data_IF_042423798786
#
_entry.id   IF_042423798786
#
_cell.length_a   1.000
_cell.length_b   1.000
_cell.length_c   1.000
_cell.angle_alpha   90.00
_cell.angle_beta   90.00
_cell.angle_gamma   90.00
#
_symmetry.space_group_name_H-M   'P 1'
#
loop_
_entity.id
_entity.type
_entity.pdbx_description
1 polymer ?
#
# COMPACT_ATOMS: atom_id res chain seq x y z
N UNK A 1 5.05 -22.29 5.47
CA UNK A 1 4.24 -20.89 5.05
C UNK A 1 3.78 -20.32 6.12
N UNK A 2 3.88 -19.49 6.57
CA UNK A 2 3.45 -18.76 8.09
C UNK A 2 2.20 -17.99 7.59
N UNK A 3 1.47 -18.06 8.33
CA UNK A 3 -0.07 -17.41 8.29
C UNK A 3 0.30 -16.10 8.37
N UNK A 4 0.81 -15.31 8.84
CA UNK A 4 1.37 -13.91 8.75
C UNK A 4 1.01 -13.06 8.09
N UNK A 5 0.64 -11.86 8.25
CA UNK A 5 0.00 -10.63 7.81
C UNK A 5 0.94 -10.54 6.54
N UNK A 6 2.15 -10.14 6.45
CA UNK A 6 2.92 -10.55 5.51
C UNK A 6 2.75 -11.60 4.52
N UNK A 7 2.67 -12.48 4.73
CA UNK A 7 2.58 -13.42 3.56
C UNK A 7 1.13 -13.83 3.56
N UNK A 8 -0.04 -13.14 3.48
CA UNK A 8 -1.09 -12.44 3.09
C UNK A 8 -1.16 -11.68 2.09
N UNK A 9 -0.63 -11.07 2.24
CA UNK A 9 -0.22 -9.56 1.55
C UNK A 9 1.02 -9.77 0.35
N UNK A 10 1.53 -10.83 0.23
CA UNK A 10 2.67 -11.78 -0.61
C UNK A 10 2.17 -12.08 -1.45
N UNK A 11 1.11 -13.31 -0.83
CA UNK A 11 0.36 -13.78 -1.72
C UNK A 11 -0.54 -13.41 -3.01
N UNK A 12 -1.18 -12.06 -2.17
CA UNK A 12 -2.55 -11.21 -3.24
C UNK A 12 -1.44 -10.03 -4.31
N UNK A 13 0.13 -10.24 -4.38
CA UNK A 13 0.62 -9.25 -4.99
C UNK A 13 0.78 -10.32 -5.67
N UNK A 14 1.51 -11.88 -5.39
CA UNK A 14 1.61 -12.38 -6.58
C UNK A 14 0.55 -13.21 -7.26
N UNK A 15 -0.81 -12.84 -6.91
CA UNK A 15 -2.11 -13.36 -7.70
C UNK A 15 -2.43 -12.04 -8.69
N UNK A 16 -2.21 -11.18 -8.17
CA UNK A 16 -2.79 -9.45 -9.23
C UNK A 16 -1.81 -9.06 -10.13
N UNK A 17 -0.42 -10.46 -9.92
CA UNK A 17 0.82 -9.99 -10.62
C UNK A 17 0.58 -7.84 -11.00
N UNK A 18 1.26 -7.61 -12.18
CA UNK A 18 1.14 -5.84 -12.47
C UNK A 18 0.43 -5.16 -12.03
N UNK A 19 -1.16 -5.99 -12.11
CA UNK A 19 -2.88 -5.27 -12.13
C UNK A 19 -2.59 -4.70 -10.56
N UNK A 20 -2.16 -4.54 -10.23
CA UNK A 20 -2.28 -3.72 -8.74
C UNK A 20 -0.84 -3.30 -7.61
N UNK A 21 -1.17 -2.01 -7.41
CA UNK A 21 -0.09 -1.57 -6.80
C UNK A 21 -0.52 -1.02 -5.02
N UNK A 22 0.84 -1.51 -4.42
CA UNK A 22 0.02 -1.21 -2.62
C UNK A 22 1.12 0.15 -2.56
N UNK A 23 0.50 1.11 -1.89
CA UNK A 23 0.88 1.96 -1.42
C UNK A 23 1.24 2.32 0.18
N UNK A 24 2.20 3.04 1.09
CA UNK A 24 2.38 2.89 2.09
C UNK A 24 1.88 4.62 1.90
N UNK A 25 1.42 5.07 3.37
CA UNK A 25 1.53 6.52 3.99
C UNK A 25 2.99 6.71 4.38
N UNK A 26 3.44 7.66 3.48
CA UNK A 26 4.67 8.32 3.99
C UNK A 26 4.70 8.99 5.40
N UNK A 27 3.50 10.14 5.73
CA UNK A 27 3.55 10.25 7.09
C UNK A 27 2.92 9.87 8.01
N UNK A 28 2.35 8.74 7.88
CA UNK A 28 2.15 7.16 8.75
C UNK A 28 3.56 6.71 9.39
N UNK A 29 4.23 6.69 7.83
CA UNK A 29 5.76 5.97 8.51
C UNK A 29 6.66 6.53 9.33
N UNK A 30 6.80 8.02 9.21
CA UNK A 30 7.28 8.93 9.77
C UNK A 30 7.13 9.21 11.34
N UNK A 31 5.87 9.10 11.65
CA UNK A 31 4.99 9.00 12.78
C UNK A 31 5.49 7.85 13.67
N UNK A 32 5.47 6.73 12.78
CA UNK A 32 5.58 4.68 13.53
C UNK A 32 6.85 4.82 12.99
N UNK A 33 8.07 5.67 13.25
CA UNK A 33 9.49 5.60 12.67
C UNK A 33 10.08 4.28 12.03
N UNK A 34 8.91 3.85 10.85
CA UNK A 34 9.31 2.74 10.03
C UNK A 34 10.04 3.61 8.71
N UNK A 35 11.20 2.98 7.94
CA UNK A 35 11.86 3.66 6.97
C UNK A 35 11.62 2.31 6.03
N UNK A 36 12.08 3.07 4.91
CA UNK A 36 11.16 2.20 3.99
C UNK A 36 11.97 0.85 3.41
N UNK A 37 13.12 0.63 3.70
CA UNK A 37 13.38 -0.86 3.80
C UNK A 37 13.08 -1.75 4.95
N UNK A 38 12.29 -1.54 5.60
CA UNK A 38 11.29 -2.66 6.09
C UNK A 38 9.96 -2.78 5.74
N UNK A 39 9.79 -2.08 4.29
CA UNK A 39 8.74 -2.48 3.62
C UNK A 39 8.99 -3.86 2.36
N UNK A 40 7.98 -4.04 2.03
CA UNK A 40 7.82 -5.29 0.96
C UNK A 40 8.36 -4.46 -0.62
N UNK A 41 9.27 -5.11 -1.52
CA UNK A 41 9.86 -4.48 -2.48
C UNK A 41 8.82 -4.23 -3.81
N UNK A 42 7.46 -4.15 -3.18
CA UNK A 42 5.91 -4.29 -4.39
C UNK A 42 5.54 -3.04 -3.85
N UNK A 43 6.49 -2.65 -2.62
CA UNK A 43 5.11 -1.34 -1.81
C UNK A 43 5.75 -0.01 -2.12
N UNK A 44 5.09 1.41 -2.51
CA UNK A 44 5.45 2.26 -3.05
C UNK A 44 5.07 3.11 -2.21
N UNK A 45 6.19 4.40 -1.65
CA UNK A 45 5.78 5.05 -0.72
C UNK A 45 4.91 6.58 -1.13
N UNK A 46 3.74 6.95 -0.82
CA UNK A 46 3.18 8.35 -1.04
C UNK A 46 4.05 9.36 -0.14
N UNK A 47 3.75 10.71 -0.62
CA UNK A 47 3.82 11.51 0.59
C UNK A 47 2.52 11.47 1.24
N UNK A 48 1.33 11.49 1.23
CA UNK A 48 0.10 11.29 2.02
C UNK A 48 -0.26 9.99 1.69
N UNK A 49 -1.24 9.09 2.29
CA UNK A 49 -2.40 8.19 2.07
C UNK A 49 -3.70 8.76 1.21
N UNK A 50 -4.02 9.76 2.42
CA UNK A 50 -5.02 10.48 2.05
C UNK A 50 -5.04 11.42 0.64
N UNK A 51 -3.95 11.93 0.77
CA UNK A 51 -3.49 12.97 -0.47
C UNK A 51 -3.87 11.29 -1.84
N UNK A 52 -2.89 10.64 -1.77
CA UNK A 52 -2.81 9.82 -2.98
C UNK A 52 -4.84 9.38 -3.36
N UNK A 53 -4.90 8.56 -2.29
CA UNK A 53 -6.74 8.68 -2.85
C UNK A 53 -7.10 9.78 -3.12
N UNK A 54 -7.41 10.92 -2.96
CA UNK A 54 -7.44 12.14 -3.24
C UNK A 54 -7.14 12.18 -5.09
N UNK A 55 -6.38 12.18 -5.40
CA UNK A 55 -5.36 12.39 -6.58
C UNK A 55 -6.05 10.89 -7.18
N UNK A 56 -6.14 9.80 -6.83
CA UNK A 56 -6.59 8.71 -7.67
C UNK A 56 -8.57 8.85 -8.02
N UNK A 57 -8.84 9.27 -7.51
CA UNK A 57 -10.17 9.72 -6.95
C UNK A 57 -10.77 11.07 -8.12
N UNK A 58 -9.46 11.88 -8.29
CA UNK A 58 -9.76 12.84 -9.54
C UNK A 58 -9.26 12.18 -10.61
N UNK A 59 -8.64 10.98 -10.57
CA UNK A 59 -8.24 10.61 -12.55
C UNK A 59 -9.24 9.62 -12.77
N UNK A 60 -10.60 9.32 -11.79
CA UNK A 60 -11.52 8.66 -12.20
C UNK A 60 -11.69 7.38 -11.58
N UNK A 61 -10.42 6.86 -10.68
CA UNK A 61 -11.06 5.60 -9.54
C UNK A 61 -11.84 5.69 -8.66
N UNK A 62 -12.78 4.81 -8.86
CA UNK A 62 -13.52 4.30 -7.49
C UNK A 62 -13.11 4.29 -5.93
N UNK A 63 -13.20 4.81 -5.12
CA UNK A 63 -13.06 4.47 -3.67
C UNK A 63 -14.09 3.44 -3.02
N UNK A 64 -13.35 2.42 -2.61
CA UNK A 64 -13.93 1.58 -1.84
C UNK A 64 -12.94 1.76 -0.43
N UNK A 65 -13.84 1.87 0.70
CA UNK A 65 -13.30 1.95 2.27
C UNK A 65 -13.78 0.24 2.64
N UNK A 66 -12.73 -0.18 3.12
CA UNK A 66 -12.82 -1.50 3.50
C UNK A 66 -13.12 -1.48 5.17
N UNK A 67 -14.01 -1.60 6.10
CA UNK A 67 -14.61 -1.10 7.33
C UNK A 67 -14.10 -2.65 8.63
#
# INVERSE_FOLDING_TARGET
AGNGTRGRFKNIALTAGDNMTFYACGNTMKKKNVKKEQLEDFVQVTPGGILKIVDDQRQGFAYIKIK
#
